data_IF_192629056953
#
_entry.id   IF_192629056953
#
_cell.length_a   1.000
_cell.length_b   1.000
_cell.length_c   1.000
_cell.angle_alpha   90.00
_cell.angle_beta   90.00
_cell.angle_gamma   90.00
#
_symmetry.space_group_name_H-M   'P 1'
#
loop_
_entity.id
_entity.type
_entity.pdbx_description
1 polymer ?
#
# COMPACT_ATOMS: atom_id res chain seq x y z
N UNK A 1 -9.61 1.41 -3.43
CA UNK A 1 -7.96 1.70 -3.31
C UNK A 1 -7.90 3.19 -3.52
N UNK A 2 -7.14 4.12 -2.68
CA UNK A 2 -7.19 5.54 -2.51
C UNK A 2 -6.14 5.84 -4.10
N UNK A 3 -7.23 6.82 -4.63
CA UNK A 3 -6.33 7.39 -5.95
C UNK A 3 -4.54 8.16 -5.50
N UNK A 4 -4.15 8.36 -6.53
CA UNK A 4 -2.40 8.69 -6.17
C UNK A 4 -2.79 10.39 -5.69
N UNK A 5 -3.99 10.88 -6.11
CA UNK A 5 -3.79 12.32 -5.48
C UNK A 5 -4.15 12.56 -4.11
N UNK A 6 -5.44 11.76 -3.75
CA UNK A 6 -5.58 11.72 -1.90
C UNK A 6 -4.30 11.04 -1.59
N UNK A 7 -3.78 10.10 -1.72
CA UNK A 7 -2.12 9.57 -1.44
C UNK A 7 -1.20 10.60 -1.33
N UNK A 8 -1.11 11.52 -1.74
CA UNK A 8 -0.25 12.51 -1.68
C UNK A 8 -1.13 14.04 -0.68
N UNK A 9 -2.04 14.22 -0.82
CA UNK A 9 -2.89 15.08 0.19
C UNK A 9 -2.24 14.45 1.86
N UNK A 10 -2.59 13.25 2.06
CA UNK A 10 -2.28 12.60 3.74
C UNK A 10 -0.57 12.84 4.15
N UNK A 11 -1.30 13.36 5.47
CA UNK A 11 -0.32 13.12 6.27
C UNK A 11 0.84 12.04 5.98
N UNK A 12 2.34 11.86 6.40
CA UNK A 12 3.30 10.86 6.53
C UNK A 12 2.66 9.67 7.56
N UNK A 13 1.66 10.08 8.75
CA UNK A 13 1.34 9.46 9.57
C UNK A 13 0.23 8.41 9.56
N UNK A 14 -0.87 9.22 8.62
CA UNK A 14 -1.96 8.42 7.36
C UNK A 14 -1.37 7.53 6.56
N UNK A 15 -0.15 8.01 5.98
CA UNK A 15 -0.02 7.23 4.96
C UNK A 15 1.13 5.57 5.93
N UNK A 16 1.26 6.09 7.31
CA UNK A 16 1.94 4.87 7.74
C UNK A 16 0.80 3.79 8.17
N UNK A 17 -0.15 4.51 8.51
CA UNK A 17 -1.54 3.39 9.23
C UNK A 17 -2.15 2.87 7.60
N UNK A 18 -1.93 3.27 6.87
CA UNK A 18 -2.38 2.70 5.46
C UNK A 18 -1.30 1.84 5.17
N UNK A 19 -0.26 2.23 5.24
CA UNK A 19 0.49 0.99 4.56
C UNK A 19 0.30 -0.04 5.63
N UNK A 20 0.46 -0.24 7.09
CA UNK A 20 -0.20 -0.97 7.97
C UNK A 20 -1.23 -1.77 7.59
N UNK A 21 -2.38 -1.25 7.17
CA UNK A 21 -4.02 -1.96 6.53
C UNK A 21 -3.48 -2.88 5.63
N UNK A 22 -3.04 -2.05 4.36
CA UNK A 22 -2.63 -3.19 3.37
C UNK A 22 -1.74 -4.41 3.66
N UNK A 23 -0.42 -4.20 4.80
CA UNK A 23 0.22 -5.11 4.99
C UNK A 23 -0.46 -6.49 5.25
N UNK A 24 -1.45 -5.91 6.65
CA UNK A 24 -2.48 -6.91 7.01
C UNK A 24 -3.77 -7.64 6.33
N UNK A 25 -4.19 -6.82 5.24
CA UNK A 25 -4.70 -7.52 3.86
C UNK A 25 -3.85 -8.24 3.04
N UNK A 26 -3.00 -7.66 2.74
CA UNK A 26 -1.85 -9.07 2.29
C UNK A 26 -1.73 -10.31 2.95
N UNK A 27 -1.31 -9.92 4.06
CA UNK A 27 -1.14 -11.41 5.10
C UNK A 27 -2.33 -12.38 4.65
N UNK A 28 -3.39 -11.79 4.77
CA UNK A 28 -4.84 -12.48 5.15
C UNK A 28 -5.23 -12.99 3.89
N UNK A 29 -5.09 -12.26 2.59
CA UNK A 29 -4.61 -13.11 1.26
C UNK A 29 -3.88 -14.47 0.58
N UNK A 30 -2.41 -13.89 1.91
CA UNK A 30 -1.42 -14.99 1.57
C UNK A 30 -2.38 -16.12 2.33
N UNK A 31 -2.84 -16.13 3.89
CA UNK A 31 -2.97 -17.02 4.70
C UNK A 31 -3.91 -18.08 3.43
N UNK A 32 -4.96 -16.71 3.23
CA UNK A 32 -6.16 -17.63 2.20
C UNK A 32 -5.75 -18.49 0.83
N UNK A 33 -4.55 -17.87 -0.21
CA UNK A 33 -4.16 -18.35 -0.84
C UNK A 33 -3.13 -19.78 -0.15
N UNK A 34 -2.90 -20.13 0.93
CA UNK A 34 -2.04 -21.24 1.70
C UNK A 34 -3.52 -22.32 1.91
N UNK A 35 -4.49 -21.66 2.07
CA UNK A 35 -5.77 -22.25 2.65
C UNK A 35 -6.31 -23.10 1.43
N UNK A 36 -5.88 -22.68 0.19
CA UNK A 36 -6.83 -23.06 -0.84
C UNK A 36 -7.97 -22.14 -0.96
N UNK A 37 -8.37 -21.62 -0.33
CA UNK A 37 -10.20 -20.93 -0.71
C UNK A 37 -9.91 -19.34 -1.34
N UNK A 38 -9.10 -19.42 -2.01
CA UNK A 38 -8.74 -18.15 -2.76
C UNK A 38 -9.32 -18.12 -3.53
N UNK A 39 -10.71 -17.14 -3.68
CA UNK A 39 -11.44 -16.77 -5.13
C UNK A 39 -11.21 -15.48 -5.85
N UNK A 40 -10.63 -15.01 -5.28
CA UNK A 40 -9.86 -13.07 -6.31
C UNK A 40 -8.59 -13.62 -6.36
N UNK A 41 -8.25 -14.12 -7.15
CA UNK A 41 -6.63 -13.66 -7.19
C UNK A 41 -6.23 -12.42 -7.76
N UNK A 42 -6.84 -11.82 -8.57
CA UNK A 42 -6.68 -10.19 -9.11
C UNK A 42 -6.33 -9.76 -7.71
N UNK A 43 -6.70 -9.86 -6.83
CA UNK A 43 -6.83 -9.11 -5.65
C UNK A 43 -4.90 -8.86 -4.95
N UNK A 44 -4.45 -10.09 -5.00
CA UNK A 44 -2.89 -9.94 -5.00
C UNK A 44 -1.93 -9.00 -5.14
N UNK A 45 -2.15 -8.99 -6.70
CA UNK A 45 -1.37 -8.07 -7.07
C UNK A 45 -1.86 -6.68 -7.48
N UNK A 46 -3.17 -6.20 -6.70
CA UNK A 46 -4.03 -4.54 -6.54
C UNK A 46 -3.35 -4.53 -5.46
N UNK A 47 -3.33 -5.16 -3.95
CA UNK A 47 -2.93 -4.86 -2.63
C UNK A 47 -1.60 -4.58 -3.08
N UNK A 48 -0.36 -5.63 -3.97
CA UNK A 48 1.02 -5.33 -3.66
C UNK A 48 1.45 -3.96 -4.74
N UNK A 49 0.61 -4.01 -5.84
CA UNK A 49 0.62 -2.34 -6.44
C UNK A 49 0.05 -1.16 -4.97
N UNK A 50 -0.65 -1.03 -4.56
CA UNK A 50 -1.33 -0.28 -3.38
C UNK A 50 0.25 0.13 -2.37
N UNK A 51 0.48 -1.01 -2.07
CA UNK A 51 2.10 -1.00 -1.25
C UNK A 51 2.91 -0.16 -1.65
N UNK A 52 3.17 -0.36 -3.31
CA UNK A 52 4.62 0.07 -3.77
C UNK A 52 4.06 1.78 -4.02
N UNK A 53 2.70 2.24 -4.58
CA UNK A 53 2.63 3.87 -4.46
C UNK A 53 2.45 4.45 -3.29
N UNK A 54 1.96 3.91 -1.98
CA UNK A 54 2.41 4.51 -1.00
C UNK A 54 3.81 4.82 -0.59
N UNK A 55 4.41 3.50 -0.66
CA UNK A 55 5.76 3.41 -0.12
C UNK A 55 6.58 4.75 -1.38
N UNK A 56 6.36 4.70 -2.79
CA UNK A 56 6.73 5.93 -3.96
C UNK A 56 6.59 6.92 -3.34
N UNK A 57 5.41 7.27 -3.12
CA UNK A 57 4.85 8.45 -2.33
C UNK A 57 6.22 9.14 -1.52
N UNK A 58 6.28 8.09 -0.21
CA UNK A 58 6.80 8.54 0.92
C UNK A 58 8.32 9.03 0.05
N UNK A 59 9.00 8.08 -0.60
CA UNK A 59 9.80 8.74 -0.67
C UNK A 59 9.88 9.74 -1.12
N UNK A 60 9.29 10.40 -2.47
CA UNK A 60 8.58 11.60 -3.36
C UNK A 60 9.22 12.50 -2.16
N UNK A 61 8.06 12.21 -0.88
CA UNK A 61 8.19 13.37 0.37
C UNK A 61 9.68 13.34 0.88
N UNK A 62 10.04 12.46 1.14
CA UNK A 62 11.89 12.41 1.63
C UNK A 62 12.94 13.03 1.30
N UNK A 63 12.51 12.38 -0.84
CA UNK A 63 13.50 13.03 -1.32
C UNK A 63 13.36 14.64 -1.78
N UNK A 64 12.27 14.92 -1.96
CA UNK A 64 12.23 16.71 -1.92
C UNK A 64 12.84 17.29 -0.71
N UNK A 65 12.87 16.66 0.25
CA UNK A 65 13.65 17.82 1.28
C UNK A 65 15.03 17.82 1.25
N UNK A 66 15.70 17.21 0.80
CA UNK A 66 17.31 16.63 0.47
C UNK A 66 17.96 18.35 -0.67
N UNK A 67 16.95 18.44 -1.34
CA UNK A 67 17.34 19.86 -2.46
C UNK A 67 16.89 21.25 -2.20
N UNK A 68 17.26 21.52 -0.67
CA UNK A 68 17.22 22.75 -0.19
C UNK A 68 18.17 22.95 0.71
#
# INVERSE_FOLDING_TARGET
MKDIKELRELTPDEMQAELLSLRKEQFNLRMKKASGSLDKTHLIPKVRKGIARVKTIMAEKVGKCHDK
#
